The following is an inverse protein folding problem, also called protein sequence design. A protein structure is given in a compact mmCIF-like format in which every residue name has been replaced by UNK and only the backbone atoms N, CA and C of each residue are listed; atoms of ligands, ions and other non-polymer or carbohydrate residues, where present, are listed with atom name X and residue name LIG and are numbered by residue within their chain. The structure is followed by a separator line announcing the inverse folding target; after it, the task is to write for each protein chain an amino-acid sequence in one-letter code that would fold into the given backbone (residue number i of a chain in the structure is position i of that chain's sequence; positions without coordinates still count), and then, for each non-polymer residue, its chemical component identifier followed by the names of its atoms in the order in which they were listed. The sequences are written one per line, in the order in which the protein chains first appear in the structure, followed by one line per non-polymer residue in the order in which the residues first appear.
data_IF_395275863167
#
_entry.id   IF_395275863167
#
_cell.length_a   1.000
_cell.length_b   1.000
_cell.length_c   1.000
_cell.angle_alpha   90.00
_cell.angle_beta   90.00
_cell.angle_gamma   90.00
#
_symmetry.space_group_name_H-M   'P 1'
#
loop_
_entity.id
_entity.type
_entity.pdbx_description
1 polymer ?
#
# COMPACT_ATOMS: atom_id res chain seq x y z
N UNK A 1 0.75 0.14 -15.42
CA UNK A 1 -0.11 0.51 -14.60
C UNK A 1 -0.36 2.15 -14.84
N UNK A 2 -1.42 2.02 -14.26
CA UNK A 2 -1.82 3.74 -14.60
C UNK A 2 -1.39 4.57 -13.13
N UNK A 3 -0.50 5.26 -12.98
CA UNK A 3 0.08 6.21 -12.41
C UNK A 3 -0.93 7.44 -11.34
N UNK A 4 -2.02 7.81 -12.70
CA UNK A 4 -2.87 8.30 -12.40
C UNK A 4 -4.26 7.98 -11.63
N UNK A 5 -4.18 7.04 -11.83
CA UNK A 5 -5.40 6.03 -10.77
C UNK A 5 -5.07 6.35 -9.00
N UNK A 6 -6.33 6.46 -8.61
CA UNK A 6 -6.52 6.69 -7.38
C UNK A 6 -6.13 5.10 -6.14
N UNK A 7 -5.43 5.81 -5.15
CA UNK A 7 -4.77 4.27 -3.72
C UNK A 7 -5.36 4.93 -2.61
N UNK A 8 -5.36 3.72 -2.16
CA UNK A 8 -5.91 4.51 -0.42
C UNK A 8 -4.59 3.96 0.30
N UNK A 9 -5.01 4.68 1.11
CA UNK A 9 -3.57 4.45 2.22
C UNK A 9 -3.99 5.36 3.60
N UNK A 10 -3.00 5.41 4.76
CA UNK A 10 -3.44 6.38 5.96
C UNK A 10 -2.81 7.08 6.41
N UNK A 11 -3.88 8.40 6.95
CA UNK A 11 -2.73 9.15 7.93
C UNK A 11 -1.95 8.92 8.45
N UNK A 12 -1.44 7.32 9.03
CA UNK A 12 -0.17 7.32 9.69
C UNK A 12 1.08 7.10 8.40
N UNK A 13 0.78 6.68 7.53
CA UNK A 13 1.54 6.35 6.72
C UNK A 13 2.11 7.52 5.74
N UNK A 14 0.75 8.47 5.53
CA UNK A 14 1.45 10.56 4.98
C UNK A 14 2.03 10.78 6.21
N UNK A 15 1.25 11.14 7.07
CA UNK A 15 1.83 12.15 8.08
C UNK A 15 2.63 11.51 9.33
N UNK A 16 2.60 10.58 9.92
CA UNK A 16 3.09 10.14 10.38
C UNK A 16 4.81 8.85 10.39
N UNK A 17 5.24 9.15 9.07
CA UNK A 17 5.85 8.33 8.42
C UNK A 17 6.16 6.51 9.22
N UNK A 18 4.33 6.49 9.07
CA UNK A 18 4.80 4.80 9.23
C UNK A 18 5.37 4.00 8.31
N UNK A 19 5.91 2.62 8.49
CA UNK A 19 6.48 2.27 7.39
C UNK A 19 5.17 1.31 6.73
N UNK A 20 5.45 1.37 5.31
CA UNK A 20 4.10 0.30 4.45
C UNK A 20 4.76 -1.43 4.95
N UNK A 21 3.77 -1.88 5.32
CA UNK A 21 4.14 -3.25 5.39
C UNK A 21 2.86 -4.28 5.04
N UNK A 22 2.01 -3.29 4.32
CA UNK A 22 1.05 -4.42 3.91
C UNK A 22 0.63 -3.42 2.27
N UNK A 23 0.47 -4.32 1.45
CA UNK A 23 -0.26 -3.62 0.24
C UNK A 23 -1.24 -4.84 -0.42
N UNK A 24 -2.21 -4.14 -0.40
CA UNK A 24 -3.32 -5.19 -1.06
C UNK A 24 -4.08 -4.80 -2.22
N UNK A 25 -3.84 -5.81 -3.54
CA UNK A 25 -4.44 -5.27 -4.96
C UNK A 25 -5.70 -5.90 -4.89
N UNK A 26 -6.65 -5.43 -4.61
CA UNK A 26 -8.35 -6.04 -4.72
C UNK A 26 -8.78 -6.42 -5.74
N UNK A 27 -9.39 -7.33 -5.91
CA UNK A 27 -10.10 -7.94 -7.16
C UNK A 27 -10.56 -6.88 -8.02
N UNK A 28 -11.59 -6.14 -7.39
CA UNK A 28 -12.19 -4.57 -8.19
C UNK A 28 -10.81 -4.01 -8.72
N UNK A 29 -9.80 -4.10 -8.84
CA UNK A 29 -8.46 -3.36 -9.04
C UNK A 29 -8.04 -2.04 -7.92
N UNK A 30 -8.37 -2.29 -6.83
CA UNK A 30 -8.34 -0.85 -6.28
C UNK A 30 -7.11 -1.48 -5.55
N UNK A 31 -6.09 -0.48 -5.10
CA UNK A 31 -5.20 -0.97 -3.61
C UNK A 31 -5.23 -0.10 -2.81
N UNK A 32 -4.56 -0.55 -1.60
CA UNK A 32 -4.44 -0.08 -0.48
C UNK A 32 -2.87 -0.46 0.18
N UNK A 33 -2.45 0.94 0.70
CA UNK A 33 -1.35 0.80 0.81
C UNK A 33 -1.10 0.84 2.50
N UNK A 34 -0.70 -0.11 3.72
CA UNK A 34 -1.15 0.15 5.23
C UNK A 34 0.45 0.07 5.96
N UNK A 35 0.24 0.54 7.08
CA UNK A 35 1.84 0.34 8.09
C UNK A 35 1.16 -0.40 8.43
N UNK A 36 1.74 -0.96 10.12
CA UNK A 36 1.46 -1.81 11.23
C UNK A 36 0.17 -1.11 11.80
N UNK A 37 -0.21 0.04 11.77
CA UNK A 37 -2.00 0.46 12.54
C UNK A 37 -2.66 -0.67 12.44
N UNK A 38 -3.59 -1.03 13.89
CA UNK A 38 -5.25 -2.03 13.76
C UNK A 38 -6.27 -1.08 14.16
N UNK A 39 -7.10 -1.43 13.91
CA UNK A 39 -8.51 -0.94 14.12
C UNK A 39 -8.73 0.66 13.13
N UNK A 40 -8.50 0.73 12.27
CA UNK A 40 -8.49 1.36 11.63
C UNK A 40 -9.65 1.77 10.97
N UNK A 41 -10.14 3.04 11.25
CA UNK A 41 -11.50 3.88 11.05
C UNK A 41 -11.31 4.78 9.41
N UNK A 42 -12.42 4.66 8.79
CA UNK A 42 -12.50 5.47 7.93
C UNK A 42 -11.85 6.91 7.66
N UNK A 43 -12.61 7.65 8.91
CA UNK A 43 -11.57 8.60 9.14
C UNK A 43 -9.77 8.41 8.63
N UNK A 44 -9.32 7.53 9.08
CA UNK A 44 -7.74 7.20 9.06
C UNK A 44 -7.57 7.33 7.48
N UNK A 45 -8.15 6.90 6.60
CA UNK A 45 -7.92 6.92 4.90
C UNK A 45 -7.85 7.91 4.38
N UNK A 46 -6.34 8.07 3.83
CA UNK A 46 -6.14 9.32 2.83
C UNK A 46 -6.24 8.72 1.26
N UNK A 47 -6.69 9.28 0.30
CA UNK A 47 -6.58 8.33 -1.22
C UNK A 47 -5.62 9.99 -1.83
N UNK A 48 -4.51 9.34 -2.54
CA UNK A 48 -3.53 9.98 -3.40
C UNK A 48 -3.30 9.40 -4.90
N UNK A 49 -2.48 9.54 -5.55
CA UNK A 49 -2.51 9.01 -6.81
C UNK A 49 -1.43 7.47 -6.62
N UNK A 50 -1.63 6.45 -7.41
CA UNK A 50 -0.38 5.94 -7.51
C UNK A 50 0.76 6.14 -7.20
N UNK A 51 1.13 7.32 -8.68
CA UNK A 51 2.25 8.25 -8.81
C UNK A 51 2.51 8.46 -7.25
N UNK A 52 2.03 9.11 -6.76
CA UNK A 52 2.57 9.86 -5.49
C UNK A 52 2.65 8.99 -4.74
N UNK A 53 1.60 7.46 -4.77
CA UNK A 53 2.33 6.88 -3.36
C UNK A 53 3.78 6.24 -3.88
N UNK A 54 3.64 6.05 -5.21
CA UNK A 54 5.46 5.40 -4.98
C UNK A 54 6.62 6.24 -5.08
N UNK A 55 6.26 7.59 -5.27
CA UNK A 55 7.36 9.06 -5.11
C UNK A 55 7.38 8.66 -3.63
N UNK A 56 6.44 8.47 -2.94
CA UNK A 56 6.67 8.53 -1.53
C UNK A 56 7.69 7.60 -0.86
N UNK A 57 7.52 6.43 -1.44
CA UNK A 57 8.65 5.47 -1.14
C UNK A 57 9.03 4.31 -2.25
N UNK A 58 10.48 4.52 -2.32
CA UNK A 58 11.27 3.90 -3.61
C UNK A 58 11.29 2.11 -2.96
N UNK A 59 10.67 1.87 -1.92
CA UNK A 59 10.54 0.62 -1.96
C UNK A 59 9.35 -0.04 -2.35
N UNK A 60 8.55 0.39 -3.29
CA UNK A 60 6.94 0.03 -3.17
C UNK A 60 7.27 -0.57 -4.99
N UNK A 61 8.58 -0.78 -5.47
CA UNK A 61 8.66 -2.04 -7.01
C UNK A 61 7.44 -3.10 -6.97
N UNK A 62 7.53 -4.09 -5.83
CA UNK A 62 6.79 -5.09 -5.79
C UNK A 62 5.29 -4.47 -6.66
N UNK A 63 4.59 -3.21 -6.23
CA UNK A 63 3.55 -3.10 -6.97
C UNK A 63 3.48 -3.59 -8.38
N UNK A 64 4.36 -3.62 -9.30
CA UNK A 64 4.32 -3.56 -10.34
C UNK A 64 4.17 -4.43 -10.68
N UNK A 65 4.30 -5.98 -10.25
CA UNK A 65 3.96 -7.69 -10.14
C UNK A 65 2.55 -8.15 -9.71
N UNK A 66 2.38 -7.43 -8.75
CA UNK A 66 1.12 -7.83 -7.81
C UNK A 66 -0.19 -7.92 -8.62
N UNK A 67 -0.56 -9.03 -8.70
CA UNK A 67 -1.71 -9.24 -9.59
C UNK A 67 -3.09 -9.11 -8.70
N UNK A 68 -4.27 -8.89 -9.07
CA UNK A 68 -5.57 -8.32 -8.66
C UNK A 68 -5.75 -9.98 -7.55
N UNK A 69 -6.32 -10.02 -6.35
CA UNK A 69 -6.85 -10.51 -5.51
C UNK A 69 -5.72 -11.29 -4.86
N UNK A 70 -4.54 -10.34 -4.79
CA UNK A 70 -2.93 -10.71 -3.90
C UNK A 70 -2.74 -9.47 -3.24
N UNK A 71 -1.82 -10.22 -1.88
CA UNK A 71 -1.13 -8.91 -0.96
C UNK A 71 0.40 -9.43 -1.06
N UNK A 72 0.96 -8.28 -0.42
CA UNK A 72 2.24 -8.40 -0.42
C UNK A 72 2.64 -8.17 1.03
N UNK A 73 2.81 -8.59 1.79
CA UNK A 73 3.29 -8.35 3.28
C UNK A 73 4.89 -8.33 3.15
N UNK A 74 5.52 -7.45 4.56
CA UNK A 74 6.64 -7.35 4.95
C UNK A 74 6.88 -7.05 5.99
N UNK A 75 8.10 -7.42 7.13
CA UNK A 75 7.89 -7.02 8.30
C UNK A 75 8.29 -5.39 8.61
N UNK A 76 9.51 -5.13 7.97
CA UNK A 76 9.79 -3.78 8.11
C UNK A 76 10.17 -3.34 6.68
N UNK A 77 11.13 -1.91 6.55
CA UNK A 77 10.81 -1.31 4.98
C UNK A 77 12.43 -2.28 4.43
N UNK A 78 13.11 -2.51 5.33
CA UNK A 78 14.44 -3.15 4.86
C UNK A 78 14.61 -4.86 4.44
N UNK A 79 12.91 -5.39 5.47
CA UNK A 79 12.56 -6.84 4.51
C UNK A 79 11.84 -6.81 3.46
N UNK A 80 12.04 -8.43 3.04
CA UNK A 80 11.30 -8.62 1.93
C UNK A 80 10.03 -8.99 1.74
N UNK A 81 9.63 -8.36 0.71
CA UNK A 81 8.05 -8.74 0.25
C UNK A 81 7.52 -10.52 0.26
N UNK A 82 6.47 -11.01 0.75
CA UNK A 82 6.25 -12.15 0.49
C UNK A 82 4.93 -11.94 -0.17
N UNK A 83 4.20 -12.59 -1.11
CA UNK A 83 2.82 -12.32 -1.59
C UNK A 83 1.77 -14.02 -1.30
N UNK A 84 0.78 -13.07 -0.79
CA UNK A 84 -0.01 -14.34 -0.45
C UNK A 84 -1.55 -13.62 -0.96
N UNK A 85 -2.72 -14.98 -0.84
CA UNK A 85 -3.86 -14.54 -1.26
C UNK A 85 -4.37 -13.62 -0.27
N UNK A 86 -5.11 -12.62 -0.61
CA UNK A 86 -6.26 -11.94 0.15
C UNK A 86 -7.44 -12.74 0.70
#
# INVERSE_FOLDING_TARGET
MNKNQYVFTTRFVIYDNSEIIRIMHEENGDWQFLGCEENLNESDAVIISLGEMMDFDESLCVVKSLPVGKQAIRKNKQSPWYIYDI
#
